data_IF_499861833542
#
_entry.id   IF_499861833542
#
_cell.length_a   1.000
_cell.length_b   1.000
_cell.length_c   1.000
_cell.angle_alpha   90.00
_cell.angle_beta   90.00
_cell.angle_gamma   90.00
#
_symmetry.space_group_name_H-M   'P 1'
#
loop_
_entity.id
_entity.type
_entity.pdbx_description
1 polymer ?
#
# COMPACT_ATOMS: atom_id res chain seq x y z
N UNK A 1 20.66 22.93 25.77
CA UNK A 1 19.03 22.95 24.59
C UNK A 1 19.31 21.99 23.30
N UNK A 2 20.21 21.32 22.91
CA UNK A 2 20.37 20.20 22.46
C UNK A 2 19.51 18.65 22.06
N UNK A 3 19.28 18.51 22.86
CA UNK A 3 18.43 16.80 23.56
C UNK A 3 17.28 17.43 22.77
N UNK A 4 16.60 17.75 22.99
CA UNK A 4 14.63 18.43 22.60
C UNK A 4 14.77 17.64 20.76
N UNK A 5 15.89 17.99 19.96
CA UNK A 5 15.70 17.75 18.48
C UNK A 5 16.22 16.17 18.17
N UNK A 6 16.70 15.74 18.74
CA UNK A 6 16.50 14.64 18.54
C UNK A 6 15.46 13.56 19.00
N UNK A 7 14.49 14.13 20.12
CA UNK A 7 13.79 13.14 20.44
C UNK A 7 12.62 13.73 19.30
N UNK A 8 12.54 14.46 18.80
CA UNK A 8 11.65 15.25 17.44
C UNK A 8 11.82 13.80 16.44
N UNK A 9 12.90 13.80 15.64
CA UNK A 9 13.34 13.06 14.72
C UNK A 9 13.08 11.80 14.88
N UNK A 10 13.13 11.00 16.33
CA UNK A 10 12.62 9.96 16.86
C UNK A 10 11.46 9.40 16.57
N UNK A 11 10.29 10.46 16.64
CA UNK A 11 8.93 10.50 16.55
C UNK A 11 8.41 10.27 15.01
N UNK A 12 9.12 10.88 14.44
CA UNK A 12 8.52 10.97 13.25
C UNK A 12 8.62 9.12 12.14
N UNK A 13 9.30 8.43 12.65
CA UNK A 13 10.02 7.46 12.55
C UNK A 13 8.93 6.08 12.39
N UNK A 14 7.99 6.23 13.29
CA UNK A 14 6.90 5.25 14.12
C UNK A 14 5.75 5.63 13.12
N UNK A 15 5.88 6.46 12.07
CA UNK A 15 4.06 6.96 11.26
C UNK A 15 4.31 6.18 9.84
N UNK A 16 5.26 5.46 9.55
CA UNK A 16 4.93 5.18 8.11
C UNK A 16 4.97 3.57 8.32
N UNK A 17 5.00 2.75 9.21
CA UNK A 17 4.88 0.92 9.19
C UNK A 17 3.15 1.15 9.47
N UNK A 18 2.25 2.07 9.87
CA UNK A 18 0.85 1.80 9.97
C UNK A 18 -0.05 1.49 8.90
N UNK A 19 0.36 1.71 7.55
CA UNK A 19 -0.17 1.96 6.34
C UNK A 19 0.07 0.33 5.44
N UNK A 20 1.42 0.19 5.88
CA UNK A 20 1.31 -0.90 5.38
C UNK A 20 0.94 -2.66 5.98
N UNK A 21 0.96 -2.52 7.30
CA UNK A 21 -0.10 -3.26 8.21
C UNK A 21 -0.99 -3.04 7.96
N UNK A 22 -1.96 -1.73 7.79
CA UNK A 22 -3.42 -1.88 7.24
C UNK A 22 -3.29 -3.01 5.90
N UNK A 23 -2.92 -2.38 5.00
CA UNK A 23 -2.92 -2.98 3.61
C UNK A 23 -2.75 -4.94 4.04
N UNK A 24 -1.72 -5.21 4.43
CA UNK A 24 -1.31 -7.05 4.72
C UNK A 24 -2.73 -7.07 5.66
N UNK A 25 -3.10 -6.24 6.29
CA UNK A 25 -4.39 -7.01 7.76
C UNK A 25 -6.00 -7.28 6.31
N UNK A 26 -5.91 -7.03 5.42
CA UNK A 26 -7.07 -7.30 4.85
C UNK A 26 -6.42 -8.65 4.06
N UNK A 27 -7.90 -9.07 3.72
CA UNK A 27 -7.70 -10.79 3.67
C UNK A 27 -7.61 -11.02 2.29
N UNK A 28 -7.62 -10.43 1.51
CA UNK A 28 -7.53 -10.18 0.00
C UNK A 28 -7.66 -8.79 -1.00
N UNK A 29 -7.35 -8.38 -1.89
CA UNK A 29 -7.69 -6.60 -2.47
C UNK A 29 -8.52 -6.60 -3.60
N UNK A 30 -9.69 -7.08 -4.31
CA UNK A 30 -10.10 -7.32 -5.42
C UNK A 30 -10.46 -6.47 -6.08
N UNK A 31 -10.07 -6.33 -7.78
CA UNK A 31 -9.77 -5.39 -8.35
C UNK A 31 -11.54 -4.58 -8.59
N UNK A 32 -11.72 -3.63 -8.97
CA UNK A 32 -13.15 -2.56 -8.57
C UNK A 32 -13.28 -2.12 -9.57
N UNK A 33 -12.63 -0.88 -10.14
CA UNK A 33 -12.56 -0.26 -11.35
C UNK A 33 -10.97 0.52 -11.56
N UNK A 34 -11.01 0.86 -13.16
CA UNK A 34 -9.68 1.28 -13.65
C UNK A 34 -9.25 0.45 -14.56
N UNK A 35 -7.92 0.73 -14.55
CA UNK A 35 -6.74 0.26 -15.28
C UNK A 35 -6.82 -1.49 -14.52
N UNK A 36 -7.51 -2.29 -15.78
CA UNK A 36 -7.26 -3.83 -15.13
C UNK A 36 -5.95 -4.48 -14.81
N UNK A 37 -5.33 -4.70 -13.26
CA UNK A 37 -3.87 -5.19 -13.23
C UNK A 37 -4.29 -7.06 -12.82
N UNK A 38 -5.08 -7.25 -12.70
CA UNK A 38 -5.28 -8.78 -12.47
C UNK A 38 -6.69 -8.78 -11.11
N UNK A 39 -7.22 -9.83 -11.12
CA UNK A 39 -8.54 -9.57 -10.22
C UNK A 39 -8.01 -9.92 -9.02
N UNK A 40 -7.23 -9.74 -8.11
CA UNK A 40 -6.66 -9.97 -6.73
C UNK A 40 -5.64 -9.76 -6.74
N UNK A 41 -5.31 -8.85 -5.79
CA UNK A 41 -4.01 -8.63 -4.36
C UNK A 41 -4.18 -9.49 -3.27
N UNK A 42 -2.97 -10.52 -3.15
CA UNK A 42 -3.23 -11.54 -1.62
C UNK A 42 -1.97 -10.80 -1.34
N UNK A 43 -1.70 -10.67 -0.14
CA UNK A 43 -0.62 -9.87 0.53
C UNK A 43 -0.17 -11.29 1.85
N UNK A 44 -0.93 -12.68 1.44
CA UNK A 44 -0.50 -13.29 2.52
C UNK A 44 0.67 -14.35 2.04
N UNK A 45 0.48 -14.83 0.52
CA UNK A 45 1.81 -14.84 -0.01
C UNK A 45 3.39 -14.49 -0.42
N UNK A 46 4.05 -14.82 -0.24
CA UNK A 46 5.27 -14.23 -1.07
C UNK A 46 5.20 -13.66 -2.60
N UNK A 47 4.01 -13.83 -3.16
CA UNK A 47 3.73 -13.49 -4.21
C UNK A 47 3.31 -11.95 -4.16
N UNK A 48 3.05 -11.37 -3.26
CA UNK A 48 2.70 -9.82 -3.48
C UNK A 48 3.52 -9.45 -2.10
N UNK A 49 4.19 -8.48 -2.24
CA UNK A 49 4.77 -7.58 -0.69
C UNK A 49 4.25 -6.17 -1.08
N UNK A 50 4.10 -5.47 0.25
CA UNK A 50 4.01 -3.71 0.25
C UNK A 50 4.99 -3.37 1.11
N UNK A 51 5.87 -2.32 0.72
CA UNK A 51 7.37 -1.34 1.51
C UNK A 51 6.85 -0.12 1.08
N UNK A 52 6.65 0.53 2.23
CA UNK A 52 6.27 2.12 2.28
C UNK A 52 5.23 2.50 0.68
N UNK A 53 5.24 2.66 -0.17
CA UNK A 53 4.18 3.30 -0.66
C UNK A 53 3.92 2.50 -2.13
N UNK A 54 4.89 1.23 -2.06
CA UNK A 54 5.40 0.33 -3.61
C UNK A 54 4.95 -1.13 -3.11
N UNK A 55 3.88 -1.39 -3.94
CA UNK A 55 3.95 -2.82 -3.83
C UNK A 55 4.94 -3.53 -5.30
N UNK A 56 5.47 -4.73 -4.73
CA UNK A 56 6.26 -5.67 -5.19
C UNK A 56 5.40 -6.53 -5.79
N UNK A 57 5.62 -7.34 -6.80
CA UNK A 57 5.52 -9.03 -7.46
C UNK A 57 6.78 -9.61 -7.47
N UNK A 58 6.81 -10.58 -7.00
CA UNK A 58 7.91 -11.37 -6.75
C UNK A 58 9.66 -10.19 -6.63
N UNK A 59 9.70 -9.35 -5.63
CA UNK A 59 10.66 -8.55 -5.41
C UNK A 59 10.72 -7.45 -6.97
N UNK A 60 9.92 -7.73 -8.01
CA UNK A 60 9.91 -6.47 -8.84
C UNK A 60 8.83 -5.49 -8.24
N UNK A 61 8.88 -4.08 -8.41
CA UNK A 61 7.93 -2.73 -8.33
C UNK A 61 7.73 -3.05 -8.91
N UNK A 62 6.19 -2.72 -8.91
CA UNK A 62 5.14 -2.81 -10.35
C UNK A 62 3.64 -1.96 -10.01
N UNK A 63 3.26 -1.28 -8.77
CA UNK A 63 2.67 -0.42 -8.24
C UNK A 63 2.97 0.51 -7.17
N UNK A 64 2.86 1.67 -7.29
CA UNK A 64 2.71 2.49 -6.44
C UNK A 64 1.34 2.88 -5.76
N UNK A 65 1.44 2.95 -4.72
CA UNK A 65 0.31 3.13 -3.38
C UNK A 65 0.07 4.68 -3.51
N UNK A 66 -1.14 5.26 -4.33
CA UNK A 66 -1.96 6.89 -4.21
C UNK A 66 -2.78 6.94 -2.82
N UNK A 67 -3.15 5.82 -2.86
CA UNK A 67 -4.42 6.32 -1.53
C UNK A 67 -4.42 4.79 -1.00
N UNK A 68 -5.10 5.06 0.85
CA UNK A 68 -5.68 3.68 1.37
C UNK A 68 -6.74 4.90 2.00
N UNK A 69 -8.15 3.87 1.75
CA UNK A 69 -9.25 4.38 2.59
C UNK A 69 -9.86 3.51 3.39
N UNK A 70 -10.14 3.42 4.75
CA UNK A 70 -10.94 2.31 5.63
C UNK A 70 -12.53 2.54 5.66
N UNK A 71 -12.85 3.57 5.58
CA UNK A 71 -14.17 4.17 5.92
C UNK A 71 -14.76 4.95 4.50
N UNK A 72 -15.94 4.97 3.86
CA UNK A 72 -17.34 3.58 4.78
C UNK A 72 -17.25 2.21 4.26
N UNK A 73 -16.16 2.40 3.01
CA UNK A 73 -15.57 0.82 2.40
C UNK A 73 -13.84 0.99 2.24
N UNK A 74 -13.77 0.00 2.86
CA UNK A 74 -11.94 -0.02 2.53
C UNK A 74 -11.22 -0.64 1.14
N UNK A 75 -10.91 0.51 0.67
CA UNK A 75 -10.66 0.60 -0.62
C UNK A 75 -9.19 1.06 -0.80
N UNK A 76 -8.39 0.73 -2.36
CA UNK A 76 -6.99 0.93 -2.29
C UNK A 76 -6.83 1.33 -3.50
N UNK A 77 -6.27 2.57 -3.68
CA UNK A 77 -5.81 3.19 -5.08
C UNK A 77 -4.48 3.20 -5.33
N UNK A 78 -3.81 2.23 -6.76
CA UNK A 78 -2.58 2.52 -6.99
C UNK A 78 -2.38 2.93 -8.39
N UNK A 79 -1.49 3.02 -8.61
CA UNK A 79 -0.97 3.94 -10.00
C UNK A 79 0.46 2.51 -10.95
N UNK A 80 0.17 1.85 -11.90
CA UNK A 80 0.94 1.10 -12.61
C UNK A 80 2.11 1.64 -12.75
N UNK A 81 3.40 1.40 -12.28
CA UNK A 81 4.77 2.40 -12.74
C UNK A 81 5.37 2.24 -14.30
N UNK A 82 4.86 1.50 -14.89
CA UNK A 82 5.35 1.20 -16.41
C UNK A 82 4.23 2.00 -17.25
N UNK A 83 2.72 2.20 -16.94
CA UNK A 83 1.71 2.98 -17.86
C UNK A 83 1.21 4.08 -17.51
N UNK A 84 1.40 4.28 -15.92
CA UNK A 84 0.95 5.83 -15.40
C UNK A 84 -0.25 5.55 -15.04
N UNK A 85 -0.58 4.77 -15.17
CA UNK A 85 -2.65 4.21 -15.25
C UNK A 85 -2.86 3.60 -13.93
N UNK A 86 -4.33 4.05 -13.12
CA UNK A 86 -4.59 3.69 -12.08
C UNK A 86 -6.07 2.84 -11.98
N UNK A 87 -6.07 2.13 -11.03
CA UNK A 87 -6.73 1.22 -10.55
C UNK A 87 -6.83 1.12 -9.09
N UNK A 88 -8.46 0.97 -8.84
CA UNK A 88 -8.98 0.70 -7.54
C UNK A 88 -9.54 -0.58 -7.18
N UNK A 89 -9.08 -1.26 -5.76
CA UNK A 89 -9.28 -2.34 -5.49
C UNK A 89 -9.64 -2.25 -4.19
N UNK A 90 -10.71 -3.02 -3.59
CA UNK A 90 -11.55 -3.41 -2.67
C UNK A 90 -11.32 -4.61 -1.53
N UNK A 91 -11.22 -4.35 -0.47
CA UNK A 91 -10.81 -5.19 0.29
C UNK A 91 -11.96 -5.84 0.76
N UNK A 92 -11.39 -7.14 0.88
CA UNK A 92 -12.72 -8.61 1.43
C UNK A 92 -12.04 -9.10 2.53
#
# INVERSE_FOLDING_TARGET
>A
MKIKIFSILFLLLLISCSKENQIKSVKFWKFGNGSHFGDVLDFKDDTYSVKSDTIYYQNKPIYKILKLRQFPSTSLTIKDLETNTEGNYYGK
#
